data_IF_829542929370
#
_entry.id   IF_829542929370
#
_cell.length_a   1.000
_cell.length_b   1.000
_cell.length_c   1.000
_cell.angle_alpha   90.00
_cell.angle_beta   90.00
_cell.angle_gamma   90.00
#
_symmetry.space_group_name_H-M   'P 1'
#
loop_
_entity.id
_entity.type
_entity.pdbx_description
1 polymer ?
#
# COMPACT_ATOMS: atom_id res chain seq x y z
N UNK A 1 1.67 18.94 13.54
CA UNK A 1 1.88 18.98 12.12
C UNK A 1 0.36 19.39 11.57
N UNK A 2 0.29 20.05 10.33
CA UNK A 2 -0.65 20.09 9.81
C UNK A 2 -1.57 19.32 9.48
N UNK A 3 -2.69 19.04 10.37
CA UNK A 3 -3.40 18.06 8.88
C UNK A 3 -3.49 18.45 7.32
N UNK A 4 -3.33 19.33 6.62
CA UNK A 4 -2.80 19.55 5.40
C UNK A 4 -2.00 18.34 4.79
N UNK A 5 -0.83 18.62 5.07
CA UNK A 5 0.07 17.91 4.61
C UNK A 5 0.35 16.49 5.22
N UNK A 6 -0.49 15.62 6.04
CA UNK A 6 -1.54 14.29 6.10
C UNK A 6 -1.46 13.68 5.30
N UNK A 7 -2.78 14.87 4.76
CA UNK A 7 -3.84 14.67 3.46
C UNK A 7 -3.34 14.26 2.09
N UNK A 8 -1.46 14.92 1.93
CA UNK A 8 -1.40 15.01 0.28
C UNK A 8 -1.23 13.72 0.00
N UNK A 9 -0.32 12.59 0.73
CA UNK A 9 -0.30 11.27 0.49
C UNK A 9 -1.27 10.29 0.24
N UNK A 10 -2.33 10.56 1.22
CA UNK A 10 -3.79 10.24 0.49
C UNK A 10 -4.42 10.48 -0.71
N UNK A 11 -4.33 11.75 -0.85
CA UNK A 11 -4.78 12.70 -2.05
C UNK A 11 -4.13 11.67 -3.33
N UNK A 12 -2.91 11.94 -3.12
CA UNK A 12 -2.29 11.54 -4.38
C UNK A 12 -2.43 10.09 -4.72
N UNK A 13 -2.23 8.87 -3.64
CA UNK A 13 -2.59 7.29 -3.97
C UNK A 13 -3.95 7.09 -4.24
N UNK A 14 -4.60 7.82 -3.95
CA UNK A 14 -6.18 8.07 -4.37
C UNK A 14 -6.22 7.90 -5.84
N UNK A 15 -5.45 9.53 -6.55
CA UNK A 15 -5.34 9.82 -7.61
C UNK A 15 -4.81 8.99 -8.71
N UNK A 16 -3.63 8.36 -7.81
CA UNK A 16 -2.55 7.81 -8.43
C UNK A 16 -3.38 6.17 -8.96
N UNK A 17 -4.03 5.70 -8.40
CA UNK A 17 -5.25 4.66 -8.33
C UNK A 17 -6.14 4.78 -9.09
N UNK A 18 -6.92 5.73 -8.96
CA UNK A 18 -8.06 6.18 -10.29
C UNK A 18 -7.16 6.45 -12.01
N UNK A 19 -6.14 6.93 -11.61
CA UNK A 19 -5.14 6.69 -13.29
C UNK A 19 -4.66 5.38 -13.87
N UNK A 20 -4.34 4.71 -12.88
CA UNK A 20 -3.96 3.13 -13.25
C UNK A 20 -5.07 2.26 -13.78
N UNK A 21 -6.85 2.73 -12.95
CA UNK A 21 -7.74 1.96 -13.57
C UNK A 21 -8.58 2.74 -14.61
N UNK A 22 -8.18 4.26 -15.00
CA UNK A 22 -9.07 4.56 -15.92
C UNK A 22 -7.60 4.47 -17.18
N UNK A 23 -6.40 4.15 -16.93
CA UNK A 23 -5.87 3.88 -17.91
C UNK A 23 -5.03 2.09 -18.13
N UNK A 24 -5.75 1.58 -17.87
CA UNK A 24 -5.49 -0.32 -18.24
C UNK A 24 -4.09 -0.80 -19.36
N UNK A 25 -3.21 -0.84 -18.93
CA UNK A 25 -2.19 -1.69 -19.91
C UNK A 25 -1.51 -2.94 -18.98
N UNK A 26 -1.29 -3.85 -19.80
CA UNK A 26 -0.16 -4.86 -18.89
C UNK A 26 0.06 -4.43 -17.55
N UNK A 27 -0.50 -5.26 -16.65
CA UNK A 27 0.05 -5.52 -15.08
C UNK A 27 1.58 -5.16 -14.75
N UNK A 28 2.95 -5.63 -15.65
CA UNK A 28 3.79 -5.57 -15.54
C UNK A 28 4.63 -4.10 -16.62
N UNK A 29 3.96 -3.61 -17.10
CA UNK A 29 4.10 -2.19 -17.68
C UNK A 29 3.76 -1.54 -16.70
N UNK A 30 2.37 -1.78 -16.01
CA UNK A 30 1.59 -0.42 -15.02
C UNK A 30 2.79 -0.66 -13.86
N UNK A 31 2.92 -1.70 -13.47
CA UNK A 31 3.89 -1.76 -12.13
C UNK A 31 5.38 -1.40 -12.27
N UNK A 32 5.97 -2.12 -13.56
CA UNK A 32 6.91 -0.78 -13.38
C UNK A 32 7.39 0.29 -13.87
N UNK A 33 6.20 0.74 -14.58
CA UNK A 33 5.70 2.43 -14.76
C UNK A 33 6.44 3.00 -13.32
N UNK A 34 5.11 2.58 -12.17
CA UNK A 34 5.12 3.03 -10.99
C UNK A 34 6.36 3.10 -10.46
N UNK A 35 6.70 1.50 -10.60
CA UNK A 35 7.86 1.51 -9.71
C UNK A 35 9.08 2.13 -9.92
N UNK A 36 9.44 2.60 -10.83
CA UNK A 36 10.53 3.38 -11.75
C UNK A 36 10.24 4.63 -11.29
N UNK A 37 9.33 5.52 -11.76
CA UNK A 37 8.52 6.77 -11.38
C UNK A 37 8.81 7.25 -9.82
N UNK A 38 8.36 6.18 -8.64
CA UNK A 38 8.33 6.66 -7.62
C UNK A 38 9.75 5.93 -6.77
N UNK A 39 10.49 4.90 -7.79
CA UNK A 39 11.87 4.94 -7.16
C UNK A 39 12.98 5.94 -7.43
N UNK A 40 12.87 6.59 -8.29
CA UNK A 40 13.64 7.90 -9.21
C UNK A 40 13.38 8.88 -8.03
N UNK A 41 11.57 8.92 -7.90
CA UNK A 41 11.26 10.35 -6.43
C UNK A 41 11.79 9.98 -5.50
N UNK A 42 12.16 9.01 -4.98
CA UNK A 42 12.60 8.33 -3.99
C UNK A 42 13.66 8.71 -3.38
N UNK A 43 14.86 8.64 -4.26
CA UNK A 43 16.22 8.55 -4.60
C UNK A 43 16.57 10.25 -4.72
N UNK A 44 15.50 10.61 -5.18
CA UNK A 44 16.24 12.29 -5.42
C UNK A 44 15.57 12.88 -4.07
N UNK A 45 14.78 12.67 -3.55
CA UNK A 45 14.14 13.18 -2.49
C UNK A 45 15.06 12.91 -1.22
N UNK A 46 15.83 11.64 -0.75
CA UNK A 46 16.56 11.08 -0.19
C UNK A 46 18.44 12.10 -0.71
N UNK A 47 18.67 12.33 -2.15
CA UNK A 47 19.64 13.41 -2.03
C UNK A 47 19.13 14.62 -1.71
N UNK A 48 18.33 15.20 -2.11
CA UNK A 48 17.96 16.41 -1.19
C UNK A 48 17.87 16.55 0.22
N UNK A 49 17.50 15.84 0.61
CA UNK A 49 17.59 15.62 2.12
C UNK A 49 18.31 15.31 2.79
N UNK A 50 19.79 14.80 2.48
CA UNK A 50 21.19 14.38 2.71
C UNK A 50 21.22 13.13 3.91
N UNK A 51 19.66 12.36 3.10
CA UNK A 51 19.79 11.29 3.96
C UNK A 51 20.68 10.60 4.26
N UNK A 52 21.00 9.88 5.44
CA UNK A 52 21.68 9.15 6.01
C UNK A 52 21.92 7.74 5.75
N UNK A 53 23.06 7.08 5.36
CA UNK A 53 22.71 5.21 4.72
C UNK A 53 23.59 4.76 5.51
N UNK A 54 22.54 3.73 6.73
CA UNK A 54 23.20 2.78 7.69
C UNK A 54 22.88 1.33 6.46
N UNK A 55 23.56 0.06 6.87
CA UNK A 55 23.37 -1.23 6.06
C UNK A 55 21.92 -1.44 6.82
N UNK A 56 21.48 -1.18 8.22
CA UNK A 56 20.20 -1.44 8.56
C UNK A 56 18.98 -0.90 7.86
N UNK A 57 19.28 0.32 7.47
CA UNK A 57 18.30 1.47 6.63
C UNK A 57 18.20 0.78 5.29
N UNK A 58 18.79 0.44 4.46
CA UNK A 58 19.32 -0.15 3.66
C UNK A 58 18.98 -1.52 3.55
N UNK A 59 19.41 -2.30 4.02
CA UNK A 59 18.72 -3.93 3.94
C UNK A 59 17.05 -3.66 3.95
N UNK A 60 16.12 -3.01 5.07
CA UNK A 60 14.96 -2.79 6.00
C UNK A 60 14.45 -2.33 4.81
N UNK A 61 14.84 -0.94 4.34
CA UNK A 61 14.60 -0.02 3.21
C UNK A 61 14.42 -0.59 1.94
N UNK A 62 15.48 -1.33 1.04
CA UNK A 62 15.21 -2.36 0.10
C UNK A 62 13.91 -3.26 0.02
N UNK A 63 14.40 -4.22 0.96
CA UNK A 63 13.04 -5.00 1.73
C UNK A 63 11.24 -4.60 1.44
N UNK A 64 11.28 -2.81 2.15
CA UNK A 64 10.03 -2.53 1.86
C UNK A 64 9.83 -1.56 0.50
N UNK A 65 10.80 -1.26 0.24
CA UNK A 65 10.78 -1.52 -1.67
C UNK A 65 9.40 -2.43 -2.49
N UNK A 66 10.74 -3.92 -2.10
CA UNK A 66 9.79 -5.08 -3.10
C UNK A 66 8.97 -5.01 -2.51
N UNK A 67 7.93 -4.95 -0.61
CA UNK A 67 6.77 -5.29 -0.77
C UNK A 67 6.31 -4.40 -1.37
N UNK A 68 6.24 -2.77 -1.07
CA UNK A 68 5.88 -1.97 -2.16
C UNK A 68 4.79 -2.53 -3.21
N UNK A 69 6.61 -3.14 -3.95
CA UNK A 69 6.00 -3.40 -5.38
C UNK A 69 5.51 -4.77 -5.57
N UNK A 70 5.53 -5.70 -4.81
CA UNK A 70 4.41 -6.48 -4.41
C UNK A 70 2.93 -6.63 -4.00
N UNK A 71 2.61 -5.11 -3.58
CA UNK A 71 1.34 -4.92 -2.62
C UNK A 71 0.75 -4.53 -4.26
N UNK A 72 1.86 -3.83 -4.63
CA UNK A 72 1.45 -2.71 -6.22
C UNK A 72 0.73 -3.93 -7.20
N UNK A 73 1.43 -5.00 -7.59
CA UNK A 73 0.94 -6.23 -8.54
C UNK A 73 -0.31 -6.64 -7.56
N UNK A 74 -0.50 -6.59 -6.70
CA UNK A 74 -1.94 -7.18 -6.22
C UNK A 74 -2.86 -6.38 -6.18
N UNK A 75 -2.43 -5.03 -6.48
CA UNK A 75 -3.59 -3.95 -6.14
C UNK A 75 -4.54 -3.91 -8.01
N UNK A 76 -3.25 -4.02 -8.70
CA UNK A 76 -3.55 -4.04 -10.24
C UNK A 76 -4.02 -5.05 -10.60
N UNK A 77 -3.82 -6.44 -10.36
CA UNK A 77 -4.55 -7.83 -10.32
C UNK A 77 -6.42 -8.00 -9.61
N UNK A 78 -6.33 -6.96 -8.43
CA UNK A 78 -7.25 -6.55 -7.93
C UNK A 78 -8.69 -5.52 -8.72
N UNK A 79 -7.55 -4.48 -9.42
CA UNK A 79 -8.27 -3.43 -10.21
C UNK A 79 -8.91 -4.20 -11.38
N UNK A 80 -8.02 -5.63 -11.86
CA UNK A 80 -8.86 -6.47 -13.25
C UNK A 80 -9.58 -7.42 -12.69
N UNK A 81 -9.80 -7.16 -11.37
CA UNK A 81 -10.55 -8.91 -10.86
C UNK A 81 -12.21 -8.34 -10.55
N UNK A 82 -12.17 -7.05 -10.03
CA UNK A 82 -13.53 -6.74 -9.90
C UNK A 82 -13.48 -5.22 -9.53
N UNK A 83 -12.82 -4.19 -10.04
CA UNK A 83 -12.51 -2.98 -10.15
C UNK A 83 -11.72 -2.54 -9.08
N UNK A 84 -11.24 -0.70 -9.62
CA UNK A 84 -11.07 -0.37 -8.32
C UNK A 84 -11.58 0.46 -7.35
N UNK A 85 -13.28 0.54 -7.28
CA UNK A 85 -13.96 1.00 -6.62
C UNK A 85 -14.55 0.32 -5.65
N UNK A 86 -14.44 -0.86 -5.37
CA UNK A 86 -13.85 -2.09 -4.38
C UNK A 86 -12.59 -2.18 -3.97
N UNK A 87 -11.73 -2.56 -4.72
CA UNK A 87 -10.63 -2.44 -4.39
C UNK A 87 -9.66 -1.28 -3.29
N UNK A 88 -10.12 0.06 -4.08
CA UNK A 88 -9.37 0.87 -2.92
C UNK A 88 -9.93 1.25 -1.15
N UNK A 89 -11.35 1.24 -1.22
CA UNK A 89 -11.96 1.13 -0.14
C UNK A 89 -11.29 0.19 0.53
N UNK A 90 -11.37 -1.40 0.53
CA UNK A 90 -10.96 -2.53 1.22
C UNK A 90 -9.93 -1.94 1.67
N UNK A 91 -8.94 -2.02 0.28
CA UNK A 91 -7.31 -2.40 0.84
C UNK A 91 -7.01 -1.31 2.00
N UNK A 92 -7.77 -0.25 1.80
CA UNK A 92 -7.28 0.99 2.88
C UNK A 92 -7.82 0.88 4.01
N UNK A 93 -8.92 0.35 4.27
CA UNK A 93 -9.19 -0.28 5.70
C UNK A 93 -8.14 -1.30 6.30
N UNK A 94 -8.36 -2.30 5.41
CA UNK A 94 -7.26 -3.57 5.91
C UNK A 94 -6.19 -3.12 6.41
N UNK A 95 -5.38 -2.05 5.29
CA UNK A 95 -4.27 -1.73 5.57
C UNK A 95 -4.44 -0.39 7.18
N UNK A 96 -5.39 0.12 7.52
CA UNK A 96 -5.60 0.47 8.69
C UNK A 96 -5.80 -0.30 10.02
N UNK A 97 -6.90 -1.34 9.60
CA UNK A 97 -6.93 -2.13 10.50
C UNK A 97 -5.70 -3.30 11.29
N UNK A 98 -4.93 -3.52 9.75
CA UNK A 98 -3.37 -3.85 10.36
C UNK A 98 -2.46 -3.31 10.84
N UNK A 99 -1.91 -1.84 10.91
CA UNK A 99 -1.32 -0.96 11.17
C UNK A 99 -1.96 -0.83 12.55
N UNK A 100 -2.60 -0.84 13.03
CA UNK A 100 -3.42 -0.44 14.18
C UNK A 100 -3.61 -1.79 15.22
N UNK A 101 -3.61 -2.90 14.37
CA UNK A 101 -3.31 -4.16 15.23
C UNK A 101 -1.90 -4.70 15.68
N UNK A 102 -0.97 -4.69 14.83
CA UNK A 102 0.15 -4.39 15.31
C UNK A 102 0.98 -3.03 15.81
N UNK A 103 0.50 -2.12 15.60
CA UNK A 103 -0.07 -0.87 17.03
C UNK A 103 0.11 -0.73 18.20
N UNK A 104 -0.93 -1.97 18.10
CA UNK A 104 -1.02 -2.31 19.89
C UNK A 104 -0.88 -3.29 19.90
N UNK A 105 -0.20 -4.58 19.23
CA UNK A 105 0.23 -6.12 19.87
C UNK A 105 1.73 -5.67 19.92
N UNK A 106 2.53 -4.67 18.94
CA UNK A 106 3.77 -4.94 18.99
C UNK A 106 4.55 -3.51 19.89
N UNK A 107 3.88 -2.33 19.52
CA UNK A 107 4.66 -1.01 20.17
C UNK A 107 3.66 -0.86 21.52
N UNK A 108 2.80 -1.50 22.02
CA UNK A 108 2.06 -0.98 22.83
C UNK A 108 1.16 0.13 23.35
N UNK A 109 0.56 0.41 21.76
CA UNK A 109 -0.31 1.78 21.66
C UNK A 109 -1.16 1.60 22.01
N UNK A 110 -2.04 2.38 22.61
CA UNK A 110 -3.43 2.59 23.22
C UNK A 110 -3.39 2.11 24.57
N UNK A 111 -2.68 2.18 25.38
CA UNK A 111 -2.32 1.75 26.73
C UNK A 111 -3.22 2.74 27.63
N UNK A 112 -3.52 4.10 26.79
CA UNK A 112 -4.06 5.14 27.71
C UNK A 112 -5.88 4.52 28.48
N UNK A 113 -6.51 5.00 29.72
CA UNK A 113 -7.85 4.80 29.75
C UNK A 113 -8.52 5.09 28.56
N UNK A 114 -9.38 4.01 28.50
CA UNK A 114 -9.89 4.47 27.37
C UNK A 114 -9.88 4.46 25.53
N UNK A 115 -8.93 4.58 25.07
CA UNK A 115 -7.85 4.86 23.90
C UNK A 115 -8.11 3.25 23.54
N UNK A 116 -8.35 2.11 23.54
CA UNK A 116 -8.47 0.97 22.96
C UNK A 116 -9.93 0.98 22.61
N UNK A 117 -10.74 0.96 23.44
CA UNK A 117 -12.37 1.41 23.29
C UNK A 117 -12.27 2.21 21.94
N UNK A 118 -12.06 3.24 22.31
CA UNK A 118 -12.25 4.21 21.28
C UNK A 118 -11.40 3.97 19.84
N UNK A 119 -10.48 3.50 20.16
CA UNK A 119 -9.87 3.32 18.77
C UNK A 119 -10.47 1.78 18.04
N UNK A 120 -11.02 0.48 18.64
CA UNK A 120 -11.61 -0.50 18.21
C UNK A 120 -12.86 -0.17 17.57
N UNK A 121 -13.81 0.92 17.86
CA UNK A 121 -14.70 1.90 17.79
C UNK A 121 -14.72 2.71 16.28
N UNK A 122 -13.79 2.74 15.83
CA UNK A 122 -12.92 3.78 15.46
C UNK A 122 -12.54 3.20 13.88
N UNK A 123 -11.86 1.70 14.21
CA UNK A 123 -11.93 0.80 13.24
C UNK A 123 -13.19 0.04 12.62
N UNK A 124 -13.95 -0.40 13.48
CA UNK A 124 -15.01 -0.95 13.40
C UNK A 124 -16.27 0.01 11.96
N UNK A 125 -16.23 1.39 12.60
CA UNK A 125 -16.31 2.39 11.46
C UNK A 125 -15.94 2.24 10.13
N UNK A 126 -14.98 2.40 10.24
CA UNK A 126 -13.95 2.23 8.92
C UNK A 126 -14.15 1.00 8.02
N UNK A 127 -14.36 -0.11 8.90
CA UNK A 127 -14.82 -1.11 8.01
C UNK A 127 -15.83 -1.38 7.27
N UNK A 128 -16.97 -0.42 7.90
CA UNK A 128 -18.32 -0.44 7.83
C UNK A 128 -18.63 0.59 6.17
N UNK A 129 -17.81 1.65 6.62
CA UNK A 129 -17.51 2.60 5.58
C UNK A 129 -16.81 1.99 4.26
N UNK A 130 -16.28 1.39 4.51
CA UNK A 130 -15.75 0.70 3.56
C UNK A 130 -16.33 -0.21 2.61
N UNK A 131 -17.04 -1.12 3.35
CA UNK A 131 -17.97 -2.16 3.08
C UNK A 131 -19.53 -1.40 2.54
N UNK A 132 -19.80 -0.07 2.56
CA UNK A 132 -20.22 0.46 1.67
C UNK A 132 -19.97 1.22 0.83
N UNK A 133 -18.83 2.10 0.60
CA UNK A 133 -18.48 2.52 -0.57
C UNK A 133 -18.25 1.44 -1.63
N UNK A 134 -17.81 0.46 -0.95
CA UNK A 134 -17.40 -1.03 -1.89
C UNK A 134 -18.46 -1.69 -2.61
N UNK A 135 -19.73 -1.33 -1.71
CA UNK A 135 -20.77 -2.30 -2.29
C UNK A 135 -21.32 -2.02 -4.11
N UNK A 136 -21.91 -3.41 -4.17
CA UNK A 136 -22.31 -3.20 -6.05
C UNK A 136 -23.97 -3.16 -6.09
N UNK A 137 -24.91 -2.34 -6.93
CA UNK A 137 -25.56 -2.51 -7.10
C UNK A 137 -25.70 -3.80 -8.07
N UNK A 138 -27.29 -3.87 -7.64
CA UNK A 138 -27.55 -5.51 -8.64
C UNK A 138 -27.84 -5.60 -9.56
N UNK A 139 -27.86 -4.51 -9.86
CA UNK A 139 -28.04 -3.86 -11.58
C UNK A 139 -27.15 -3.83 -12.33
N UNK A 140 -27.30 -4.80 -13.31
CA UNK A 140 -25.73 -4.38 -14.30
C UNK A 140 -24.51 -6.23 -13.86
N UNK A 141 -23.59 -6.14 -15.14
CA UNK A 141 -22.96 -7.19 -15.03
C UNK A 141 -21.94 -6.66 -14.44
N UNK A 142 -22.18 -7.34 -13.09
CA UNK A 142 -21.05 -7.37 -12.05
C UNK A 142 -19.98 -8.66 -12.15
N UNK A 143 -18.72 -8.55 -11.06
CA UNK A 143 -17.91 -9.82 -11.46
C UNK A 143 -18.42 -10.96 -11.05
N UNK A 144 -17.86 -12.27 -12.12
CA UNK A 144 -18.44 -13.90 -11.32
C UNK A 144 -17.84 -13.93 -10.31
N UNK A 145 -18.24 -15.09 -9.65
CA UNK A 145 -18.13 -15.44 -8.45
C UNK A 145 -16.15 -15.75 -8.36
N UNK A 146 -15.43 -16.26 -8.95
CA UNK A 146 -14.37 -16.42 -9.35
C UNK A 146 -13.49 -14.81 -9.37
N UNK A 147 -14.36 -14.22 -10.18
CA UNK A 147 -13.37 -12.80 -10.10
C UNK A 147 -13.71 -12.67 -8.74
N UNK A 148 -14.79 -12.38 -8.21
CA UNK A 148 -14.74 -12.04 -6.55
C UNK A 148 -13.84 -12.71 -5.21
N UNK A 149 -13.36 -13.63 -5.61
CA UNK A 149 -12.66 -14.28 -4.82
C UNK A 149 -11.31 -13.76 -5.58
N UNK A 150 -11.14 -14.05 -6.39
CA UNK A 150 -9.62 -13.70 -6.99
C UNK A 150 -9.39 -11.93 -6.45
N UNK A 151 -10.40 -11.21 -6.67
CA UNK A 151 -10.08 -9.85 -6.53
C UNK A 151 -9.90 -9.22 -4.51
N UNK A 152 -10.44 -10.55 -3.76
CA UNK A 152 -10.71 -10.05 -2.68
C UNK A 152 -9.03 -10.82 -2.40
N UNK A 153 -8.92 -11.52 -2.45
CA UNK A 153 -7.04 -12.19 -2.15
C UNK A 153 -6.36 -11.53 -2.79
N UNK A 154 -6.39 -10.88 -4.02
CA UNK A 154 -5.44 -9.84 -4.20
C UNK A 154 -5.35 -8.35 -3.59
N UNK A 155 -6.40 -7.95 -3.23
CA UNK A 155 -6.66 -6.85 -2.11
C UNK A 155 -6.39 -7.43 -0.36
N UNK A 156 -6.56 -8.41 0.08
CA UNK A 156 -5.88 -8.76 0.97
C UNK A 156 -4.56 -9.01 1.55
N UNK A 157 -3.83 -9.30 0.21
CA UNK A 157 -2.16 -9.66 -0.30
C UNK A 157 -1.94 -8.10 -0.46
N UNK A 158 -2.48 -7.49 -0.95
CA UNK A 158 -2.03 -5.86 -1.21
C UNK A 158 -1.71 -5.21 -0.15
N UNK A 159 -3.03 -5.51 0.72
CA UNK A 159 -3.50 -4.52 2.38
C UNK A 159 -2.45 -5.11 3.23
N UNK A 160 -1.88 -6.88 3.13
CA UNK A 160 -0.90 -7.12 4.08
C UNK A 160 0.46 -6.76 3.92
N UNK A 161 0.78 -6.46 2.55
CA UNK A 161 2.13 -6.03 1.87
C UNK A 161 2.14 -4.29 2.37
N UNK A 162 1.47 -3.76 1.73
CA UNK A 162 1.11 -1.93 1.93
C UNK A 162 1.30 -1.72 3.73
N UNK A 163 0.26 -2.82 4.65
CA UNK A 163 0.01 -2.29 5.85
C UNK A 163 1.08 -2.88 6.80
N UNK A 164 2.03 -3.67 6.43
CA UNK A 164 3.00 -4.11 7.18
C UNK A 164 4.23 -3.16 6.72
N UNK A 165 4.68 -2.83 5.86
CA UNK A 165 6.07 -2.57 5.52
C UNK A 165 6.16 -1.53 6.65
N UNK A 166 5.61 -0.16 7.14
CA UNK A 166 6.22 0.75 7.96
C UNK A 166 6.23 0.00 9.39
N UNK A 167 5.35 -0.57 9.57
CA UNK A 167 5.61 -1.64 10.53
C UNK A 167 6.86 -2.57 10.93
N UNK A 168 7.23 -2.57 9.97
CA UNK A 168 8.56 -3.63 9.88
C UNK A 168 9.80 -2.50 9.85
N UNK A 169 9.74 -1.40 9.31
CA UNK A 169 10.71 -0.39 9.68
C UNK A 169 10.73 0.10 10.90
N UNK A 170 9.98 0.30 11.41
CA UNK A 170 9.62 0.84 13.24
C UNK A 170 10.02 -0.51 14.00
N UNK A 171 10.04 -1.95 13.56
CA UNK A 171 10.48 -2.78 14.57
C UNK A 171 12.03 -2.81 14.55
N UNK A 172 11.87 -2.40 13.58
CA UNK A 172 13.94 -2.75 13.69
C UNK A 172 14.51 -1.20 13.64
N UNK A 173 13.86 -0.05 14.51
CA UNK A 173 14.30 0.91 14.22
C UNK A 173 14.66 2.18 13.35
N UNK A 174 14.44 1.64 12.04
CA UNK A 174 14.64 2.78 10.96
C UNK A 174 13.80 3.62 10.63
N UNK A 175 14.31 4.89 10.71
CA UNK A 175 13.81 6.04 11.23
C UNK A 175 13.30 6.42 9.17
N UNK A 176 11.63 6.49 9.15
CA UNK A 176 11.15 6.76 8.14
C UNK A 176 12.65 7.40 6.72
N UNK A 177 12.75 8.17 7.60
CA UNK A 177 13.46 9.58 6.76
C UNK A 177 15.02 9.10 5.90
N UNK A 178 15.50 7.42 7.08
CA UNK A 178 16.62 7.01 6.54
C UNK A 178 16.50 6.13 5.77
N UNK A 179 15.04 5.31 5.36
CA UNK A 179 14.80 4.18 4.93
C UNK A 179 14.48 5.12 3.44
N UNK A 180 13.75 5.91 2.89
CA UNK A 180 13.60 6.61 1.62
C UNK A 180 14.49 6.40 0.67
N UNK A 181 15.86 6.60 0.82
CA UNK A 181 16.93 6.39 -0.22
C UNK A 181 16.72 4.84 -0.45
N UNK A 182 16.94 3.83 0.36
CA UNK A 182 17.10 2.46 0.19
C UNK A 182 15.42 2.04 -0.07
N UNK A 183 14.84 2.59 -0.13
CA UNK A 183 13.09 2.07 0.06
C UNK A 183 12.85 1.99 -1.62
N UNK A 184 14.07 3.76 -2.35
CA UNK A 184 13.96 3.66 -3.71
C UNK A 184 14.64 2.61 -4.52
N UNK A 185 15.89 2.17 -4.13
CA UNK A 185 16.53 1.04 -4.41
C UNK A 185 15.79 -0.49 -4.51
N UNK A 186 15.14 -0.48 -3.80
CA UNK A 186 14.01 -1.31 -3.57
C UNK A 186 13.20 -1.62 -4.32
N UNK A 187 12.42 -0.05 -4.56
CA UNK A 187 10.98 -0.29 -5.71
C UNK A 187 11.77 -0.75 -7.45
N UNK A 188 13.27 0.41 -7.33
CA UNK A 188 13.45 -0.09 -8.83
C UNK A 188 14.31 -1.43 -9.26
N UNK A 189 14.81 -2.46 -8.13
CA UNK A 189 15.01 -3.49 -8.27
C UNK A 189 13.60 -4.30 -8.01
N UNK A 190 12.63 -4.08 -7.78
CA UNK A 190 11.38 -4.48 -7.64
C UNK A 190 10.72 -4.64 -9.07
N UNK A 191 10.90 -3.38 -9.41
CA UNK A 191 10.90 -3.29 -11.33
C UNK A 191 11.18 -3.89 -12.20
N UNK A 192 12.48 -4.15 -11.84
CA UNK A 192 13.25 -5.12 -12.95
C UNK A 192 12.61 -6.64 -13.08
N UNK A 193 12.50 -6.95 -11.45
CA UNK A 193 11.86 -8.20 -10.98
C UNK A 193 11.11 -8.58 -11.92
N UNK A 194 9.41 -7.89 -11.46
CA UNK A 194 8.46 -7.62 -12.04
C UNK A 194 8.61 -7.52 -13.85
N UNK A 195 9.39 -7.13 -14.55
CA UNK A 195 9.66 -6.91 -15.70
C UNK A 195 9.87 -8.13 -16.34
N UNK A 196 10.90 -9.30 -15.59
CA UNK A 196 11.23 -10.26 -16.02
C UNK A 196 10.25 -11.38 -15.92
N UNK A 197 9.68 -11.08 -14.58
CA UNK A 197 8.97 -12.47 -13.84
C UNK A 197 7.34 -12.39 -14.59
N UNK A 198 7.03 -11.34 -14.56
CA UNK A 198 5.32 -11.07 -14.82
C UNK A 198 5.31 -11.78 -16.29
N UNK A 199 4.10 -12.25 -17.39
CA UNK A 199 3.92 -12.58 -18.41
C UNK A 199 4.06 -11.29 -19.14
N UNK A 200 4.44 -11.90 -20.41
CA UNK A 200 4.29 -10.99 -21.60
C UNK A 200 3.15 -11.18 -22.34
N UNK A 201 1.91 -10.91 -21.39
CA UNK A 201 0.78 -10.37 -22.40
C UNK A 201 0.74 -9.03 -23.37
#
# INVERSE_FOLDING_TARGET
MSIAVALVPSLLFGALSLLLGAFPTDIRRQNTAVMVGAGAVSLGCAAMLGSPWSLSATVWGVACGLMWTGGQVFVLWAFRAWGVSRTMPLTTALQLLLNATLGVSLFGEWRAPGALILGMVALALIMLGAAACSWQERTGPGPTAAQRRDGLLATAASAVLYGSYPSLLRAVEVPPAHAVGPMGLGLLAGAGLCALILPRR
#
